data_IF_227545854868
#
_entry.id   IF_227545854868
#
_cell.length_a   1.000
_cell.length_b   1.000
_cell.length_c   1.000
_cell.angle_alpha   90.00
_cell.angle_beta   90.00
_cell.angle_gamma   90.00
#
_symmetry.space_group_name_H-M   'P 1'
#
loop_
_entity.id
_entity.type
_entity.pdbx_description
1 polymer ?
#
# COMPACT_ATOMS: atom_id res chain seq x y z
N UNK A 1 11.68 -8.41 -6.80
CA UNK A 1 12.14 -6.79 -6.52
C UNK A 1 13.23 -6.54 -7.42
N UNK A 2 14.30 -6.70 -8.19
CA UNK A 2 15.38 -6.16 -9.04
C UNK A 2 14.97 -5.65 -10.35
N UNK A 3 13.46 -6.30 -11.16
CA UNK A 3 13.40 -6.67 -12.21
C UNK A 3 12.46 -5.17 -12.44
N UNK A 4 11.53 -4.41 -10.99
CA UNK A 4 10.85 -3.30 -10.73
C UNK A 4 11.76 -2.36 -10.86
N UNK A 5 10.92 -1.26 -12.15
CA UNK A 5 11.15 0.07 -11.77
C UNK A 5 11.32 0.79 -10.84
N UNK A 6 12.71 1.15 -10.19
CA UNK A 6 12.43 2.18 -8.64
C UNK A 6 12.54 1.31 -7.85
N UNK A 7 12.90 0.32 -7.65
CA UNK A 7 12.45 -0.70 -6.85
C UNK A 7 12.57 -0.17 -5.27
N UNK A 8 13.86 0.37 -4.97
CA UNK A 8 14.32 1.03 -4.07
C UNK A 8 12.95 2.12 -3.84
N UNK A 9 13.55 3.32 -4.47
CA UNK A 9 12.64 4.21 -3.95
C UNK A 9 11.28 3.79 -3.41
N UNK A 10 10.60 2.83 -4.28
CA UNK A 10 9.47 2.37 -4.01
C UNK A 10 9.19 1.14 -2.21
N UNK A 11 10.43 0.83 -2.45
CA UNK A 11 10.43 0.02 -1.18
C UNK A 11 10.74 1.07 -0.37
N UNK A 12 11.31 2.39 0.04
CA UNK A 12 11.48 3.20 1.02
C UNK A 12 10.39 4.07 0.93
N UNK A 13 9.43 4.18 0.32
CA UNK A 13 8.34 5.15 0.37
C UNK A 13 7.27 4.22 0.93
N UNK A 14 6.77 2.66 0.96
CA UNK A 14 6.19 1.87 1.55
C UNK A 14 6.71 1.84 3.08
N UNK A 15 8.19 1.63 3.52
CA UNK A 15 8.41 1.29 4.58
C UNK A 15 7.89 3.12 5.50
N UNK A 16 8.07 3.92 4.82
CA UNK A 16 7.56 5.51 5.39
C UNK A 16 6.22 5.43 5.93
N UNK A 17 5.62 4.54 4.70
CA UNK A 17 4.20 4.74 5.04
C UNK A 17 3.85 3.77 6.11
N UNK A 18 4.50 2.40 6.32
CA UNK A 18 4.17 1.71 7.40
C UNK A 18 4.27 2.40 8.95
N UNK A 19 5.95 2.87 8.90
CA UNK A 19 6.11 3.57 9.78
C UNK A 19 5.03 4.86 10.39
N UNK A 20 5.07 5.09 9.53
CA UNK A 20 3.83 6.69 9.43
C UNK A 20 2.39 6.04 9.70
N UNK A 21 1.91 4.89 9.66
CA UNK A 21 0.43 4.17 10.43
C UNK A 21 0.74 3.99 11.84
N UNK A 22 2.17 3.34 12.09
CA UNK A 22 2.54 3.36 13.46
C UNK A 22 2.25 4.46 14.24
N UNK A 23 3.33 5.46 14.00
CA UNK A 23 2.96 6.89 14.48
C UNK A 23 1.79 7.46 14.96
N UNK A 24 0.56 7.29 13.88
CA UNK A 24 -0.46 7.79 13.58
C UNK A 24 -1.47 7.11 14.39
N UNK A 25 -1.16 5.43 15.04
CA UNK A 25 -1.89 4.61 15.51
C UNK A 25 -3.32 4.27 15.45
N UNK A 26 -3.69 4.56 13.99
CA UNK A 26 -5.23 4.56 13.44
C UNK A 26 -5.68 4.06 12.32
N UNK A 27 -4.47 3.13 12.02
CA UNK A 27 -5.03 2.50 10.73
C UNK A 27 -4.13 1.29 10.64
N UNK A 28 -5.03 0.52 10.62
CA UNK A 28 -4.70 -1.45 10.49
C UNK A 28 -3.85 -2.03 8.87
N UNK A 29 -2.77 -2.38 9.24
CA UNK A 29 -2.01 -2.76 7.81
C UNK A 29 -2.04 -3.56 7.44
N UNK A 30 -2.77 -4.09 6.01
CA UNK A 30 -2.92 -5.59 5.65
C UNK A 30 -1.87 -5.85 4.57
N UNK A 31 -1.14 -7.02 4.74
CA UNK A 31 0.00 -6.89 3.75
C UNK A 31 -0.36 -8.43 3.21
N UNK A 32 -0.28 -8.01 1.53
CA UNK A 32 -0.70 -9.02 0.85
C UNK A 32 0.84 -9.88 0.22
N UNK A 33 0.93 -11.58 -0.04
CA UNK A 33 2.07 -11.22 -0.69
C UNK A 33 1.63 -12.60 -1.90
N UNK A 34 2.03 -12.43 -2.99
CA UNK A 34 1.64 -13.33 -4.02
C UNK A 34 2.49 -14.71 -4.32
N UNK A 35 2.47 -15.92 -4.07
CA UNK A 35 2.81 -17.52 -4.19
C UNK A 35 4.52 -17.19 -4.01
N UNK A 36 4.53 -17.31 -2.63
CA UNK A 36 5.48 -16.92 -1.79
C UNK A 36 6.60 -17.95 -2.43
N UNK A 37 6.49 -18.95 -2.49
CA UNK A 37 7.40 -20.54 -2.97
C UNK A 37 7.89 -20.01 -4.04
N UNK A 38 7.66 -19.44 -5.35
CA UNK A 38 7.64 -18.45 -6.52
C UNK A 38 8.59 -17.61 -6.29
N UNK A 39 8.07 -16.28 -5.84
CA UNK A 39 8.16 -15.13 -5.65
C UNK A 39 8.67 -14.48 -4.69
N UNK A 40 8.89 -15.63 -3.83
CA UNK A 40 10.05 -15.10 -2.17
C UNK A 40 8.89 -14.07 -1.32
N UNK A 41 8.68 -14.18 -0.21
CA UNK A 41 8.25 -13.10 0.64
C UNK A 41 8.51 -11.94 0.59
N UNK A 42 7.46 -11.23 1.34
CA UNK A 42 8.08 -9.13 1.29
C UNK A 42 9.60 -9.36 1.91
N UNK A 43 10.23 -8.53 1.19
CA UNK A 43 11.78 -7.76 1.43
C UNK A 43 11.93 -7.57 2.58
N UNK A 44 13.22 -8.18 3.56
CA UNK A 44 13.85 -7.34 4.54
C UNK A 44 13.05 -6.05 5.36
N UNK A 45 13.57 -5.58 4.39
CA UNK A 45 13.35 -4.15 5.25
C UNK A 45 11.77 -3.57 5.42
N UNK A 46 10.74 -4.26 4.40
CA UNK A 46 9.41 -3.89 4.81
C UNK A 46 9.02 -5.08 5.62
N UNK A 47 9.11 -6.10 5.50
CA UNK A 47 9.09 -6.94 7.00
C UNK A 47 9.15 -7.18 8.17
N UNK A 48 10.74 -6.14 8.50
CA UNK A 48 10.72 -5.60 9.70
C UNK A 48 10.11 -4.10 10.45
N UNK A 49 9.84 -3.46 9.17
CA UNK A 49 8.54 -1.95 9.73
C UNK A 49 7.43 -3.10 9.71
N UNK A 50 6.80 -3.68 9.54
CA UNK A 50 5.33 -4.26 9.59
C UNK A 50 5.74 -5.50 11.07
N UNK A 51 6.71 -6.16 11.31
CA UNK A 51 6.63 -6.88 12.51
C UNK A 51 6.97 -5.64 13.55
N UNK A 52 7.87 -4.60 13.23
CA UNK A 52 7.66 -3.57 14.84
C UNK A 52 6.73 -2.82 15.02
N UNK A 53 5.42 -2.79 13.77
CA UNK A 53 4.30 -2.17 14.15
C UNK A 53 3.16 -2.90 14.45
N UNK A 54 2.86 -3.97 13.30
CA UNK A 54 1.73 -4.49 13.31
C UNK A 54 1.54 -6.10 13.79
N UNK A 55 2.39 -6.26 13.77
CA UNK A 55 2.77 -7.71 14.06
C UNK A 55 2.65 -8.31 12.24
N UNK A 56 4.16 -9.15 11.57
CA UNK A 56 3.69 -9.46 9.85
C UNK A 56 2.81 -10.72 10.41
N UNK A 57 1.90 -10.35 9.78
CA UNK A 57 0.53 -11.47 9.08
C UNK A 57 0.21 -11.55 7.57
N UNK A 58 1.34 -11.82 6.78
CA UNK A 58 0.74 -11.73 5.18
C UNK A 58 -0.42 -12.65 5.04
N UNK A 59 -1.21 -11.84 4.44
CA UNK A 59 -2.57 -12.95 3.65
C UNK A 59 -1.45 -13.20 2.17
N UNK A 60 -1.42 -14.50 2.12
CA UNK A 60 -0.76 -15.18 0.82
C UNK A 60 -1.82 -15.76 -0.33
N UNK A 61 -0.99 -15.34 -1.50
CA UNK A 61 -2.69 -15.48 -2.27
C UNK A 61 -1.94 -15.90 -3.38
N UNK A 62 -2.73 -16.55 -4.63
CA UNK A 62 -2.95 -16.86 -6.12
C UNK A 62 -3.16 -16.24 -6.78
N UNK A 63 -4.33 -16.12 -6.85
CA UNK A 63 -5.35 -14.60 -7.30
C UNK A 63 -4.45 -12.71 -7.79
N UNK A 64 -4.23 -12.09 -8.48
CA UNK A 64 -3.69 -11.26 -8.82
C UNK A 64 -4.03 -10.08 -8.17
N UNK A 65 -5.78 -9.62 -7.88
CA UNK A 65 -6.77 -9.30 -6.74
C UNK A 65 -6.53 -9.65 -5.69
N UNK A 66 -6.30 -8.81 -4.27
CA UNK A 66 -6.43 -9.60 -3.04
C UNK A 66 -7.97 -9.76 -3.08
N UNK A 67 -8.56 -9.21 -3.36
CA UNK A 67 -10.54 -9.44 -3.64
C UNK A 67 -10.80 -10.37 -3.97
N UNK A 68 -10.07 -11.16 -4.59
CA UNK A 68 -10.53 -12.77 -5.18
C UNK A 68 -9.92 -13.74 -4.25
N UNK A 69 -8.83 -13.34 -2.73
CA UNK A 69 -8.92 -13.73 -1.73
C UNK A 69 -9.72 -14.09 -0.82
N UNK A 70 -9.94 -15.00 -0.51
CA UNK A 70 -11.43 -15.14 0.83
C UNK A 70 -10.84 -14.63 2.21
N UNK A 71 -9.50 -15.10 2.72
CA UNK A 71 -8.87 -14.26 4.10
C UNK A 71 -8.83 -13.02 3.77
N UNK A 72 -8.51 -12.46 2.73
CA UNK A 72 -8.07 -11.32 2.74
C UNK A 72 -9.57 -10.52 2.56
N UNK A 73 -10.65 -10.66 2.13
CA UNK A 73 -12.23 -10.36 2.37
C UNK A 73 -13.09 -10.90 3.29
N UNK A 74 -12.13 -11.50 4.47
CA UNK A 74 -12.50 -11.66 6.13
C UNK A 74 -11.98 -10.32 6.81
N UNK A 75 -10.63 -10.41 6.41
CA UNK A 75 -10.03 -9.34 7.51
C UNK A 75 -10.52 -8.14 7.14
N UNK A 76 -10.29 -7.31 5.55
CA UNK A 76 -10.89 -5.95 5.63
C UNK A 76 -12.39 -6.36 5.94
N UNK A 77 -13.12 -6.89 6.01
CA UNK A 77 -14.88 -6.85 6.63
C UNK A 77 -14.63 -6.51 8.48
N UNK A 78 -13.75 -7.32 8.63
CA UNK A 78 -13.31 -7.39 10.27
C UNK A 78 -13.27 -5.97 10.56
N UNK A 79 -12.06 -5.22 10.01
CA UNK A 79 -11.33 -3.98 10.24
C UNK A 79 -13.00 -2.56 9.85
N UNK A 80 -13.79 -2.95 9.64
CA UNK A 80 -15.00 -2.29 9.01
C UNK A 80 -14.65 -0.96 8.84
N UNK A 81 -13.97 -0.60 7.82
CA UNK A 81 -13.35 0.37 7.20
C UNK A 81 -13.97 0.62 5.67
N UNK A 82 -14.21 1.84 5.82
CA UNK A 82 -14.82 2.01 3.74
C UNK A 82 -13.43 2.68 3.58
N UNK A 83 -12.77 3.30 3.49
CA UNK A 83 -11.44 4.42 3.13
C UNK A 83 -10.21 3.07 3.21
N UNK A 84 -9.41 2.96 1.95
CA UNK A 84 -8.27 1.97 1.84
C UNK A 84 -7.51 2.96 0.82
N UNK A 85 -6.23 2.62 1.72
CA UNK A 85 -4.68 3.86 0.98
C UNK A 85 -4.15 2.07 0.43
N UNK A 86 -4.25 2.33 -0.88
CA UNK A 86 -3.38 1.07 -1.28
C UNK A 86 -1.95 1.40 -1.92
N UNK A 87 -1.03 0.87 -1.72
CA UNK A 87 0.32 0.56 -2.11
C UNK A 87 1.32 -0.50 -2.41
N UNK A 88 2.09 -0.70 -3.42
CA UNK A 88 2.72 -1.80 -3.43
C UNK A 88 3.38 -2.03 -5.12
N UNK A 89 2.99 -3.54 -5.52
CA UNK A 89 3.43 -4.18 -6.75
C UNK A 89 2.85 -4.90 -7.16
N UNK A 90 2.40 -5.45 -9.00
CA UNK A 90 3.01 -4.76 -9.68
C UNK A 90 2.15 -3.64 -9.92
N UNK A 91 2.06 -2.38 -10.14
CA UNK A 91 1.01 -1.12 -10.72
C UNK A 91 0.04 -1.86 -11.39
N UNK A 92 0.53 -2.52 -12.33
CA UNK A 92 -0.83 -2.58 -13.76
C UNK A 92 -1.48 -4.32 -13.87
N UNK A 93 -0.86 -4.92 -12.50
CA UNK A 93 -1.60 -6.19 -12.50
C UNK A 93 -2.42 -6.37 -11.01
N UNK A 94 -1.24 -6.62 -9.92
CA UNK A 94 -2.10 -6.94 -8.50
C UNK A 94 -2.67 -5.39 -7.87
N UNK A 95 -2.36 -4.63 -8.16
CA UNK A 95 -2.48 -3.57 -7.75
C UNK A 95 -4.07 -2.97 -8.48
N UNK A 96 -3.73 -2.79 -9.70
CA UNK A 96 -4.92 -2.33 -10.87
C UNK A 96 -6.11 -3.29 -10.70
N UNK A 97 -6.14 -4.75 -10.46
CA UNK A 97 -7.27 -5.12 -10.13
C UNK A 97 -7.68 -5.46 -8.98
N UNK A 98 -6.85 -5.48 -8.03
CA UNK A 98 -7.33 -5.47 -6.44
C UNK A 98 -8.30 -3.98 -6.02
N UNK A 99 -7.59 -2.63 -7.22
CA UNK A 99 -8.06 -1.16 -6.56
C UNK A 99 -9.44 -1.35 -7.16
N UNK A 100 -9.39 -1.88 -8.98
CA UNK A 100 -10.76 -2.23 -9.38
C UNK A 100 -12.04 -2.77 -8.66
N UNK A 101 -11.80 -3.52 -8.11
CA UNK A 101 -12.36 -4.85 -7.29
C UNK A 101 -13.12 -3.61 -5.78
N UNK A 102 -11.96 -3.24 -5.37
CA UNK A 102 -12.41 -2.42 -4.17
C UNK A 102 -13.08 -1.43 -4.18
N UNK A 103 -13.30 -0.53 -5.47
CA UNK A 103 -13.85 0.18 -5.77
C UNK A 103 -15.32 -0.22 -6.12
N UNK A 104 -15.35 -1.50 -6.98
CA UNK A 104 -17.10 -2.19 -7.35
C UNK A 104 -17.35 -2.65 -6.19
N UNK A 105 -16.60 -2.87 -4.59
CA UNK A 105 -17.35 -3.40 -3.84
C UNK A 105 -17.62 -2.17 -2.66
N UNK A 106 -17.41 -1.33 -2.93
CA UNK A 106 -17.87 0.47 -2.86
C UNK A 106 -16.69 0.63 -1.78
N UNK A 107 -15.36 0.50 -1.65
CA UNK A 107 -14.46 1.13 -1.03
C UNK A 107 -13.95 2.54 -1.78
N UNK A 108 -13.67 3.84 -0.74
CA UNK A 108 -13.24 4.63 -1.18
C UNK A 108 -11.97 4.37 -0.91
N UNK A 109 -11.25 4.49 -2.63
CA UNK A 109 -9.64 4.04 -2.58
C UNK A 109 -8.87 5.21 -2.76
N UNK A 110 -8.01 5.36 -2.36
CA UNK A 110 -6.52 5.87 -2.66
C UNK A 110 -5.07 5.74 -2.94
N UNK A 111 -4.79 5.80 -3.66
CA UNK A 111 -3.47 5.09 -4.52
C UNK A 111 -2.05 6.14 -3.99
N UNK A 112 -0.83 5.67 -3.39
CA UNK A 112 -0.27 5.89 -3.51
C UNK A 112 1.35 6.15 -4.61
N UNK A 113 1.02 7.11 -5.36
CA UNK A 113 1.70 6.99 -6.80
C UNK A 113 3.21 6.91 -6.21
N UNK A 114 3.97 7.10 -5.98
CA UNK A 114 5.39 6.97 -5.22
C UNK A 114 5.54 6.13 -4.87
N UNK A 115 4.64 5.16 -4.07
CA UNK A 115 5.06 3.86 -3.25
C UNK A 115 4.72 2.78 -3.93
N UNK A 116 4.04 3.06 -5.40
CA UNK A 116 3.82 1.63 -6.37
C UNK A 116 5.19 1.80 -7.83
N UNK A 117 4.90 0.92 -8.05
CA UNK A 117 5.86 0.37 -9.28
C UNK A 117 5.51 -0.83 -10.34
N UNK A 118 5.96 -0.86 -11.53
CA UNK A 118 6.47 -1.72 -12.38
C UNK A 118 7.13 -2.10 -12.93
N UNK A 119 7.05 -3.23 -13.60
CA UNK A 119 8.36 -3.77 -14.56
C UNK A 119 8.60 -2.60 -15.62
N UNK A 120 7.99 -1.87 -16.19
CA UNK A 120 8.22 -0.68 -17.02
C UNK A 120 7.19 0.60 -16.51
N UNK A 121 7.98 2.04 -16.40
CA UNK A 121 7.23 2.72 -16.34
C UNK A 121 5.56 3.22 -16.97
N UNK A 122 6.16 2.82 -18.29
CA UNK A 122 4.84 2.87 -19.36
C UNK A 122 3.49 1.82 -18.41
N UNK A 123 3.70 0.81 -18.09
CA UNK A 123 2.98 0.33 -18.12
C UNK A 123 2.19 0.31 -16.10
N UNK A 124 3.40 1.41 -15.31
CA UNK A 124 2.68 2.02 -14.06
C UNK A 124 1.73 2.83 -14.33
N UNK A 125 2.00 4.04 -15.83
CA UNK A 125 1.31 4.85 -15.70
C UNK A 125 -0.01 4.83 -16.62
N UNK A 126 -0.04 3.89 -17.10
CA UNK A 126 -1.24 3.21 -17.48
C UNK A 126 -1.86 2.96 -16.70
N UNK A 127 -1.53 2.47 -15.52
CA UNK A 127 -2.66 1.65 -14.65
C UNK A 127 -2.54 2.70 -13.58
N UNK A 128 -1.98 3.80 -13.32
CA UNK A 128 -2.35 4.90 -12.40
C UNK A 128 -3.08 5.57 -13.08
N UNK A 129 -3.45 5.88 -14.16
CA UNK A 129 -4.58 6.72 -15.07
C UNK A 129 -5.49 5.87 -15.43
N UNK A 130 -5.91 4.89 -15.20
CA UNK A 130 -7.05 3.54 -15.13
C UNK A 130 -7.72 4.16 -13.50
N UNK A 131 -7.09 3.64 -12.95
CA UNK A 131 -7.57 3.91 -11.84
C UNK A 131 -7.94 4.81 -11.25
N UNK A 132 -7.19 5.93 -11.50
CA UNK A 132 -8.15 7.38 -11.20
C UNK A 132 -9.45 7.50 -11.98
N UNK A 133 -9.40 7.17 -13.42
CA UNK A 133 -10.45 7.33 -14.10
C UNK A 133 -11.94 6.55 -14.06
N UNK A 134 -11.24 5.27 -13.27
CA UNK A 134 -12.38 4.83 -12.41
C UNK A 134 -12.98 4.80 -11.07
N UNK A 135 -12.39 5.76 -10.53
CA UNK A 135 -12.39 6.85 -9.18
C UNK A 135 -11.55 6.76 -8.17
N UNK A 136 -10.70 5.90 -8.04
CA UNK A 136 -9.23 5.91 -7.59
C UNK A 136 -8.94 7.39 -6.94
N UNK A 137 -8.60 7.99 -5.48
CA UNK A 137 -8.24 8.96 -5.42
C UNK A 137 -6.27 9.00 -5.68
N UNK A 138 -5.76 9.71 -6.01
CA UNK A 138 -4.34 10.02 -5.86
C UNK A 138 -3.49 11.02 -5.32
N UNK A 139 -2.91 10.31 -4.59
CA UNK A 139 -1.98 10.94 -3.69
C UNK A 139 -0.45 10.74 -3.62
N UNK A 140 0.54 11.01 -2.77
CA UNK A 140 1.70 10.68 -2.75
C UNK A 140 2.51 10.54 -0.85
N UNK A 141 3.52 9.30 -1.26
CA UNK A 141 3.60 9.21 0.06
C UNK A 141 3.69 10.17 1.65
N UNK A 142 4.47 11.49 0.99
CA UNK A 142 4.60 12.51 1.86
C UNK A 142 3.21 13.03 2.44
N UNK A 143 2.01 13.54 0.48
CA UNK A 143 0.84 14.09 0.91
C UNK A 143 -0.14 13.22 1.84
N UNK A 144 0.00 11.91 1.90
CA UNK A 144 -1.06 10.74 2.39
C UNK A 144 -0.47 11.03 4.44
N UNK A 145 0.57 11.35 4.20
CA UNK A 145 1.71 11.24 5.79
C UNK A 145 0.93 12.43 6.78
N UNK A 146 0.78 13.60 5.44
CA UNK A 146 0.46 14.78 6.36
C UNK A 146 -0.59 15.19 6.04
N UNK A 147 -1.77 14.67 5.53
CA UNK A 147 -2.75 14.43 5.29
C UNK A 147 -3.40 13.58 6.71
N UNK A 148 -2.91 12.65 7.00
CA UNK A 148 -3.50 11.89 8.18
C UNK A 148 -3.02 12.14 9.64
N UNK A 149 -1.93 13.34 9.75
CA UNK A 149 -1.23 14.31 10.51
C UNK A 149 -1.98 15.10 11.19
N UNK A 150 -2.65 15.90 10.11
CA UNK A 150 -3.56 16.77 10.50
C UNK A 150 -3.49 18.00 10.64
N UNK A 151 -2.43 17.83 11.71
CA UNK A 151 -2.26 19.69 12.51
C UNK A 151 -0.19 19.39 12.46
N UNK A 152 -0.08 20.19 12.63
CA UNK A 152 1.79 21.07 12.93
C UNK A 152 1.59 20.77 14.10
N UNK A 153 2.70 20.93 14.56
CA UNK A 153 3.07 21.28 16.16
C UNK A 153 2.75 20.66 17.25
N UNK A 154 2.29 19.16 16.80
CA UNK A 154 2.55 17.90 18.09
C UNK A 154 3.39 16.91 17.85
N UNK A 155 3.63 15.65 18.36
CA UNK A 155 4.93 15.12 19.07
C UNK A 155 4.99 13.84 17.83
N UNK A 156 3.20 13.76 17.14
CA UNK A 156 3.46 12.99 15.66
C UNK A 156 3.39 13.32 14.26
N UNK A 157 3.30 15.28 14.80
CA UNK A 157 3.82 15.60 13.59
C UNK A 157 6.02 16.03 13.31
N UNK A 158 5.76 16.22 14.89
CA UNK A 158 8.39 15.79 14.31
C UNK A 158 8.00 14.62 14.00
N UNK A 159 7.41 13.39 13.93
CA UNK A 159 7.74 11.83 14.13
C UNK A 159 7.26 11.65 12.23
N UNK A 160 6.40 12.20 12.33
CA UNK A 160 6.40 11.87 10.67
C UNK A 160 7.47 12.72 9.80
N UNK A 161 7.62 14.43 10.49
CA UNK A 161 8.61 14.94 9.93
C UNK A 161 9.81 14.48 9.19
N UNK A 162 9.84 13.81 10.46
CA UNK A 162 11.91 12.83 10.39
C UNK A 162 11.39 11.75 8.91
N UNK A 163 10.40 11.02 9.01
CA UNK A 163 10.07 9.92 7.72
C UNK A 163 10.60 10.59 6.74
N UNK A 164 9.95 11.88 6.10
CA UNK A 164 9.55 12.19 5.24
C UNK A 164 11.30 13.05 4.56
N UNK A 165 12.18 13.36 5.79
CA UNK A 165 13.34 13.96 5.16
C UNK A 165 13.97 13.18 4.88
#
# INVERSE_FOLDING_TARGET
MPVIDRHAEVAANIERLIRGCHVLDTMPIVATEQYVKGLGPTIEPLRRALEETSGYQPVEKSCFSAQGCGEFQATTRLLKKKQVIVAGIETHVCVYQTVSDLLAAGYDVTIVADAMSSRTPENRDIAIRRMVADGAHLTSTEMTLFELTVNSGTDEFKSIARLVK
#
